data_IF_046840766925
#
_entry.id   IF_046840766925
#
_cell.length_a   1.000
_cell.length_b   1.000
_cell.length_c   1.000
_cell.angle_alpha   90.00
_cell.angle_beta   90.00
_cell.angle_gamma   90.00
#
_symmetry.space_group_name_H-M   'P 1'
#
loop_
_entity.id
_entity.type
_entity.pdbx_description
1 polymer ?
#
# COMPACT_ATOMS: atom_id res chain seq x y z
N UNK A 1 37.88 18.80 46.29
CA UNK A 1 37.64 17.77 45.11
C UNK A 1 36.70 16.92 45.40
N UNK A 2 35.52 16.60 46.25
CA UNK A 2 33.88 16.04 45.88
C UNK A 2 33.05 17.22 45.22
N UNK A 3 32.85 18.32 45.36
CA UNK A 3 32.29 18.98 45.18
C UNK A 3 32.04 19.11 43.49
N UNK A 4 33.44 19.36 42.53
CA UNK A 4 33.62 19.19 41.21
C UNK A 4 32.51 18.11 40.70
N UNK A 5 32.64 16.78 41.25
CA UNK A 5 32.22 15.04 40.80
C UNK A 5 30.21 15.96 40.74
N UNK A 6 30.03 16.57 41.79
CA UNK A 6 28.93 16.44 41.64
C UNK A 6 28.29 17.60 40.52
N UNK A 7 28.90 18.63 40.16
CA UNK A 7 28.87 19.86 39.25
C UNK A 7 28.82 19.03 37.77
N UNK A 8 29.73 18.33 37.55
CA UNK A 8 29.76 17.07 36.22
C UNK A 8 28.22 16.37 36.28
N UNK A 9 27.76 15.73 37.76
CA UNK A 9 26.75 14.58 37.68
C UNK A 9 25.53 15.68 36.31
N UNK A 10 25.73 16.63 37.58
CA UNK A 10 24.25 18.03 37.34
C UNK A 10 24.47 18.67 35.94
N UNK A 11 25.74 18.56 35.40
CA UNK A 11 25.71 19.08 33.66
C UNK A 11 25.31 18.00 32.63
N UNK A 12 26.00 17.05 33.07
CA UNK A 12 25.40 15.76 32.34
C UNK A 12 24.03 15.37 32.15
N UNK A 13 23.54 15.82 33.18
CA UNK A 13 21.81 15.43 33.19
C UNK A 13 21.30 16.97 32.53
N UNK A 14 21.65 18.01 32.60
CA UNK A 14 21.72 18.86 31.65
C UNK A 14 21.58 18.94 30.23
N UNK A 15 22.47 18.19 29.32
CA UNK A 15 22.98 18.00 28.29
C UNK A 15 22.45 16.65 27.76
N UNK A 16 21.36 15.81 28.58
CA UNK A 16 20.97 14.61 28.31
C UNK A 16 19.45 14.99 27.28
N UNK A 17 18.80 16.89 26.94
CA UNK A 17 17.55 16.99 26.99
C UNK A 17 18.02 17.11 25.52
N UNK A 18 18.35 16.74 24.28
CA UNK A 18 18.20 16.86 23.03
C UNK A 18 16.97 16.61 22.20
N UNK A 19 16.64 17.42 21.23
CA UNK A 19 14.74 17.63 21.15
C UNK A 19 15.02 15.99 20.03
N UNK A 20 14.07 15.30 20.44
CA UNK A 20 13.38 14.07 20.00
C UNK A 20 12.28 13.74 19.70
N UNK A 21 12.43 13.94 18.10
CA UNK A 21 10.95 13.60 17.22
C UNK A 21 11.21 11.94 17.41
N UNK A 22 10.26 11.48 17.82
CA UNK A 22 10.65 9.67 17.88
C UNK A 22 10.78 9.22 16.50
N UNK A 23 11.49 8.24 15.88
CA UNK A 23 11.01 7.89 14.20
C UNK A 23 10.10 6.38 14.66
N UNK A 24 9.30 7.07 14.07
CA UNK A 24 7.52 5.68 14.23
C UNK A 24 7.59 5.03 13.02
N UNK A 25 7.55 3.73 13.53
CA UNK A 25 7.92 2.64 12.44
C UNK A 25 6.57 1.55 12.38
N UNK A 26 6.34 0.85 11.37
CA UNK A 26 5.58 -0.45 11.27
C UNK A 26 5.97 -1.47 12.43
N UNK A 27 6.53 -1.47 13.17
CA UNK A 27 6.44 -2.69 13.88
C UNK A 27 6.74 -2.03 15.56
N UNK A 28 6.99 -0.95 15.99
CA UNK A 28 7.00 0.26 16.74
C UNK A 28 5.48 0.61 17.60
N UNK A 29 4.93 1.49 16.53
CA UNK A 29 3.98 2.05 16.69
C UNK A 29 2.78 1.68 17.70
N UNK A 30 2.82 0.47 17.44
CA UNK A 30 1.42 -0.37 18.63
C UNK A 30 1.81 -0.21 19.97
N UNK A 31 3.46 -0.15 19.89
CA UNK A 31 3.96 -0.07 21.31
C UNK A 31 4.29 1.23 21.99
N UNK A 32 4.84 2.25 21.15
CA UNK A 32 5.04 3.33 21.43
C UNK A 32 3.55 4.57 21.95
N UNK A 33 2.31 4.10 21.24
CA UNK A 33 1.18 4.57 20.93
C UNK A 33 0.45 4.57 21.86
N UNK A 34 0.32 4.41 23.14
CA UNK A 34 -0.48 4.23 24.46
C UNK A 34 -2.11 4.65 23.94
N UNK A 35 -2.70 4.05 25.19
CA UNK A 35 -4.15 5.16 25.41
C UNK A 35 -4.11 6.58 25.68
N UNK A 36 -3.82 6.74 27.13
CA UNK A 36 -3.14 7.48 28.08
C UNK A 36 -2.58 9.02 27.20
N UNK A 37 -1.82 8.83 25.87
CA UNK A 37 -0.52 9.40 25.34
C UNK A 37 -0.69 10.32 24.66
N UNK A 38 -0.41 11.77 24.52
CA UNK A 38 -0.77 12.66 23.26
C UNK A 38 0.25 12.68 22.40
N UNK A 39 0.29 12.20 21.08
CA UNK A 39 1.39 12.02 19.96
C UNK A 39 0.64 12.98 18.92
N UNK A 40 1.29 13.92 18.10
CA UNK A 40 1.58 14.21 17.04
C UNK A 40 2.58 13.78 15.95
N UNK A 41 1.89 13.31 14.88
CA UNK A 41 3.05 12.25 13.64
C UNK A 41 2.79 12.81 12.56
N UNK A 42 3.54 12.93 12.01
CA UNK A 42 4.04 13.79 11.10
C UNK A 42 4.50 12.13 10.04
N UNK A 43 3.64 12.55 8.68
CA UNK A 43 4.07 11.20 7.53
C UNK A 43 4.45 12.25 6.34
N UNK A 44 5.94 11.44 6.66
CA UNK A 44 6.95 12.28 5.14
C UNK A 44 7.43 11.37 4.07
N UNK A 45 8.18 11.94 3.71
CA UNK A 45 8.97 10.79 2.32
C UNK A 45 10.31 11.77 1.88
N UNK A 46 11.22 11.24 1.60
CA UNK A 46 12.45 12.15 1.30
C UNK A 46 12.85 12.83 0.09
N UNK A 47 12.09 12.31 -0.66
CA UNK A 47 11.79 12.92 -2.33
C UNK A 47 10.56 14.00 -2.18
N UNK A 48 10.15 14.16 -1.34
CA UNK A 48 8.90 15.40 -1.10
C UNK A 48 9.62 16.91 -0.37
N UNK A 49 10.17 17.81 -1.21
CA UNK A 49 10.70 18.98 -0.91
C UNK A 49 10.29 20.13 -0.56
N UNK A 50 8.45 19.45 0.04
CA UNK A 50 8.01 20.39 1.07
C UNK A 50 8.07 20.07 2.35
N UNK A 51 8.33 18.30 2.34
CA UNK A 51 8.32 17.93 4.16
C UNK A 51 9.69 17.79 4.44
N UNK A 52 11.38 18.39 3.11
CA UNK A 52 12.01 18.76 3.61
C UNK A 52 12.29 20.52 4.55
N UNK A 53 11.27 20.93 3.56
CA UNK A 53 11.47 22.38 4.18
C UNK A 53 10.65 22.02 6.04
N UNK A 54 9.74 21.47 6.24
CA UNK A 54 9.24 21.32 7.54
C UNK A 54 9.43 20.69 8.16
N UNK A 55 10.74 19.73 8.11
CA UNK A 55 10.89 18.74 9.16
C UNK A 55 11.93 19.80 10.56
N UNK A 56 12.70 20.78 9.98
CA UNK A 56 13.14 21.66 11.17
C UNK A 56 12.57 22.46 11.33
N UNK A 57 11.03 23.07 10.89
CA UNK A 57 9.74 23.80 11.52
C UNK A 57 9.10 22.58 12.59
N UNK A 58 9.20 21.10 12.38
CA UNK A 58 8.76 19.99 13.16
C UNK A 58 9.15 19.60 14.39
N UNK A 59 10.68 19.39 14.81
CA UNK A 59 11.90 19.49 15.32
C UNK A 59 12.11 20.95 16.26
N UNK A 60 11.48 21.94 15.88
CA UNK A 60 11.74 23.31 16.55
C UNK A 60 10.24 23.24 17.41
N UNK A 61 9.38 22.52 16.78
CA UNK A 61 8.29 22.38 17.64
C UNK A 61 8.01 21.57 18.83
N UNK A 62 8.75 20.57 18.95
CA UNK A 62 9.01 19.51 19.57
C UNK A 62 9.84 20.27 20.97
N UNK A 63 10.87 21.32 20.45
CA UNK A 63 11.27 21.55 21.72
C UNK A 63 11.09 22.81 22.21
N UNK A 64 10.17 23.62 21.55
CA UNK A 64 9.21 24.54 22.05
C UNK A 64 8.12 23.81 22.83
N UNK A 65 7.67 22.82 23.18
CA UNK A 65 6.43 22.53 23.42
C UNK A 65 6.84 21.42 25.01
N UNK A 66 8.27 20.84 24.74
CA UNK A 66 9.07 19.87 25.76
C UNK A 66 9.66 21.03 26.55
N UNK A 67 9.90 21.98 26.04
CA UNK A 67 10.38 23.47 27.19
C UNK A 67 9.13 24.17 27.79
N UNK A 68 8.01 23.67 27.47
CA UNK A 68 7.08 24.44 28.20
C UNK A 68 6.70 23.58 29.04
N UNK A 69 5.34 24.41 30.31
CA UNK A 69 5.36 23.43 31.17
C UNK A 69 3.77 22.78 31.27
N UNK A 70 3.73 22.30 30.21
CA UNK A 70 2.26 21.87 29.60
C UNK A 70 2.15 19.94 29.72
N UNK A 71 1.16 19.79 29.82
CA UNK A 71 0.70 18.25 29.34
C UNK A 71 1.93 17.45 28.15
N UNK A 72 2.74 16.51 28.61
CA UNK A 72 3.36 16.22 27.67
C UNK A 72 2.82 15.53 26.27
N UNK A 73 3.00 16.32 25.09
CA UNK A 73 2.54 15.67 23.97
C UNK A 73 4.05 15.24 23.09
N UNK A 74 4.12 14.31 22.93
CA UNK A 74 5.04 13.38 22.06
C UNK A 74 4.81 13.68 20.49
N UNK A 75 6.05 13.81 19.79
CA UNK A 75 6.47 14.33 18.47
C UNK A 75 6.92 13.18 17.79
N UNK A 76 6.34 12.50 16.22
CA UNK A 76 6.74 11.55 16.13
C UNK A 76 6.71 11.72 14.24
N UNK A 77 8.00 10.67 14.09
CA UNK A 77 8.24 11.36 12.06
C UNK A 77 8.01 9.77 11.47
N UNK A 78 7.29 9.70 10.37
CA UNK A 78 6.83 8.57 9.75
C UNK A 78 7.42 8.49 7.88
N UNK A 79 8.24 7.61 7.33
CA UNK A 79 8.62 7.93 6.34
C UNK A 79 7.98 6.57 5.57
N UNK A 80 6.83 7.19 4.90
CA UNK A 80 6.22 6.51 4.27
C UNK A 80 6.72 5.36 3.38
N UNK A 81 7.91 5.47 2.52
CA UNK A 81 8.28 4.66 1.58
C UNK A 81 9.09 3.14 2.30
N UNK A 82 9.54 3.36 3.27
CA UNK A 82 9.89 2.51 4.57
C UNK A 82 8.98 1.59 5.86
N UNK A 83 7.78 2.59 5.87
CA UNK A 83 6.40 2.17 6.60
C UNK A 83 5.18 2.22 6.03
N UNK A 84 5.12 1.25 4.62
CA UNK A 84 4.18 1.36 3.97
C UNK A 84 2.81 0.77 4.84
N UNK A 85 2.92 -0.63 5.54
CA UNK A 85 1.46 -0.30 6.51
C UNK A 85 1.13 0.72 6.89
N UNK A 86 1.83 1.44 7.98
CA UNK A 86 1.52 2.81 8.78
C UNK A 86 0.73 3.72 7.53
N UNK A 87 1.62 4.05 6.43
CA UNK A 87 1.11 5.18 5.64
C UNK A 87 -0.51 4.65 5.18
N UNK A 88 -0.78 3.24 4.55
CA UNK A 88 -2.05 2.44 4.13
C UNK A 88 -2.96 2.58 5.45
N UNK A 89 -2.63 2.07 6.56
CA UNK A 89 -3.58 2.30 7.94
C UNK A 89 -4.18 3.36 8.20
N UNK A 90 -3.09 4.46 8.31
CA UNK A 90 -3.56 5.97 8.33
C UNK A 90 -4.60 6.83 7.20
N UNK A 91 -4.30 6.05 5.93
CA UNK A 91 -5.18 6.07 4.66
C UNK A 91 -4.52 7.82 3.84
N UNK A 92 -2.87 7.75 4.35
CA UNK A 92 -2.24 8.64 3.72
C UNK A 92 -2.03 8.85 2.07
N UNK A 93 -2.57 10.37 1.56
CA UNK A 93 -2.77 10.09 -0.12
C UNK A 93 -1.80 11.32 0.07
N UNK A 94 -1.75 11.95 0.67
CA UNK A 94 -0.85 13.34 0.05
C UNK A 94 0.44 14.00 1.61
N UNK A 95 1.13 14.37 0.98
CA UNK A 95 2.73 14.75 1.92
C UNK A 95 2.80 16.23 2.17
N UNK A 96 3.31 16.66 3.45
CA UNK A 96 3.92 15.70 4.45
C UNK A 96 1.96 16.23 4.90
N UNK A 97 1.43 15.14 6.03
CA UNK A 97 0.28 14.83 6.62
C UNK A 97 0.64 14.56 8.04
N UNK A 98 0.18 15.69 8.81
CA UNK A 98 -0.01 15.59 10.37
C UNK A 98 -1.45 15.06 10.92
N UNK A 99 -0.62 14.07 11.95
CA UNK A 99 -2.03 13.77 12.77
C UNK A 99 -2.16 14.23 14.16
N UNK A 100 -2.73 14.26 14.80
CA UNK A 100 -2.68 13.89 16.19
C UNK A 100 -3.70 13.22 16.95
N UNK A 101 -3.24 12.65 17.77
CA UNK A 101 -3.81 11.22 18.62
C UNK A 101 -3.64 11.54 19.89
N UNK A 102 -5.24 11.67 20.49
CA UNK A 102 -5.41 11.85 21.71
C UNK A 102 -6.53 10.05 22.10
N UNK A 103 -6.24 9.91 23.65
CA UNK A 103 -7.05 8.65 23.37
C UNK A 103 -7.70 7.40 22.72
N UNK A 104 -6.33 7.44 21.32
CA UNK A 104 -6.57 6.63 20.42
C UNK A 104 -7.66 7.03 19.39
N UNK A 105 -8.20 8.30 19.60
CA UNK A 105 -8.50 9.36 18.54
C UNK A 105 -7.68 9.79 17.59
N UNK A 106 -7.69 9.56 15.95
CA UNK A 106 -6.79 10.51 15.56
C UNK A 106 -7.45 11.19 14.74
N UNK A 107 -6.40 12.45 14.49
CA UNK A 107 -7.76 13.81 13.81
C UNK A 107 -6.24 14.18 13.08
N UNK A 108 -6.79 14.56 11.61
CA UNK A 108 -5.87 15.10 10.78
C UNK A 108 -5.49 16.49 11.48
N UNK A 109 -4.36 17.47 11.59
CA UNK A 109 -4.71 18.98 11.14
C UNK A 109 -4.06 19.13 10.13
N UNK A 110 -4.49 20.60 10.67
CA UNK A 110 -4.38 21.52 9.36
C UNK A 110 -2.80 21.44 9.53
N UNK A 111 -2.09 22.04 7.83
CA UNK A 111 -1.32 22.03 8.02
C UNK A 111 -0.48 23.47 8.01
N UNK A 112 0.29 23.76 9.45
CA UNK A 112 0.64 25.17 10.05
C UNK A 112 2.15 25.37 8.95
N UNK A 113 1.47 26.93 8.26
CA UNK A 113 2.56 27.95 8.25
C UNK A 113 3.87 27.94 8.28
N UNK A 114 3.55 28.37 10.05
CA UNK A 114 4.60 28.43 10.63
C UNK A 114 4.79 27.80 12.33
N UNK A 115 5.89 27.81 12.54
CA UNK A 115 5.90 26.59 14.14
C UNK A 115 5.06 27.06 15.75
N UNK A 116 5.39 28.67 15.75
CA UNK A 116 4.60 29.02 17.04
C UNK A 116 2.49 28.49 16.38
N UNK A 117 2.51 28.58 15.02
CA UNK A 117 0.72 28.19 14.65
C UNK A 117 0.65 27.34 15.22
N UNK A 118 1.42 25.70 15.09
CA UNK A 118 1.13 24.58 15.27
C UNK A 118 1.36 24.92 16.99
N UNK A 119 2.30 25.01 17.69
CA UNK A 119 2.85 25.32 18.89
C UNK A 119 1.78 25.69 19.68
N UNK A 120 1.11 27.03 19.46
CA UNK A 120 -0.28 27.88 19.65
C UNK A 120 -1.75 26.60 19.82
N UNK A 121 -2.12 26.36 18.58
CA UNK A 121 -2.80 25.44 17.99
C UNK A 121 -2.90 24.62 19.30
N UNK A 122 -1.80 23.29 19.55
CA UNK A 122 -1.77 22.50 20.40
C UNK A 122 -2.36 22.89 22.07
N UNK A 123 -1.50 23.84 22.41
CA UNK A 123 -1.52 24.77 23.47
C UNK A 123 -3.01 25.22 24.11
N UNK A 124 -4.07 25.52 23.25
CA UNK A 124 -4.69 26.02 22.59
C UNK A 124 -6.33 25.42 22.77
N UNK A 125 -5.45 23.79 22.21
CA UNK A 125 -6.64 22.82 22.29
C UNK A 125 -7.58 22.55 21.14
N UNK A 126 -7.24 23.36 20.15
CA UNK A 126 -8.06 23.76 18.98
C UNK A 126 -8.64 22.55 17.86
N UNK A 127 -7.61 21.10 17.99
CA UNK A 127 -7.85 19.93 18.05
C UNK A 127 -9.09 19.39 18.40
N UNK A 128 -9.21 19.82 19.72
CA UNK A 128 -11.01 19.34 20.39
C UNK A 128 -12.27 19.81 19.15
N UNK A 129 -11.56 20.62 18.43
CA UNK A 129 -13.17 21.30 17.64
C UNK A 129 -12.71 20.47 16.82
N UNK A 130 -11.54 19.63 15.98
CA UNK A 130 -11.88 18.93 14.95
C UNK A 130 -12.50 17.48 15.21
N UNK A 131 -13.06 17.08 14.01
CA UNK A 131 -13.63 15.76 14.15
C UNK A 131 -12.96 14.51 14.26
N UNK A 132 -12.79 13.23 15.26
CA UNK A 132 -12.23 12.06 15.04
C UNK A 132 -12.59 11.54 13.97
N UNK A 133 -11.54 10.87 13.31
CA UNK A 133 -11.31 9.52 12.45
C UNK A 133 -12.53 8.51 12.94
N UNK A 134 -13.45 8.42 12.59
CA UNK A 134 -14.52 8.05 12.91
C UNK A 134 -14.71 6.61 12.48
N UNK A 135 -15.52 5.67 13.09
CA UNK A 135 -15.91 4.28 12.58
C UNK A 135 -15.13 3.30 11.82
N UNK A 136 -15.18 2.63 10.48
CA UNK A 136 -13.79 1.61 10.38
C UNK A 136 -13.04 2.42 9.08
N UNK A 137 -12.34 3.89 9.80
CA UNK A 137 -11.25 3.83 8.98
C UNK A 137 -10.48 4.53 10.49
N UNK A 138 -11.08 4.41 11.51
CA UNK A 138 -10.07 4.30 12.58
C UNK A 138 -8.79 3.45 12.57
N UNK A 139 -7.50 3.55 12.47
CA UNK A 139 -5.99 2.69 12.28
C UNK A 139 -5.73 2.03 13.98
N UNK A 140 -6.70 2.33 14.97
CA UNK A 140 -6.51 1.47 15.63
C UNK A 140 -7.78 0.33 15.80
N UNK A 141 -8.47 0.60 14.61
CA UNK A 141 -9.51 -0.73 14.63
C UNK A 141 -8.85 -2.06 14.09
N UNK A 142 -9.78 -2.99 14.17
CA UNK A 142 -9.39 -4.41 13.09
C UNK A 142 -9.09 -3.92 11.37
N UNK A 143 -10.05 -3.02 11.10
CA UNK A 143 -10.21 -2.69 9.53
C UNK A 143 -8.79 -1.40 8.99
N UNK A 144 -8.41 -0.82 9.91
CA UNK A 144 -7.04 0.02 9.70
C UNK A 144 -5.85 -1.07 10.19
N UNK A 145 -5.64 -2.18 10.93
CA UNK A 145 -4.69 -2.98 10.96
C UNK A 145 -4.50 -3.72 9.62
N UNK A 146 -5.61 -4.55 9.47
CA UNK A 146 -6.07 -5.93 7.77
C UNK A 146 -5.32 -4.04 6.69
N UNK A 147 -6.38 -3.24 6.75
CA UNK A 147 -5.52 -2.03 5.42
C UNK A 147 -4.23 -2.08 5.38
N UNK A 148 -3.44 -1.78 6.73
CA UNK A 148 -1.87 -1.83 6.80
C UNK A 148 -1.40 -2.58 6.46
N UNK A 149 -1.45 -4.06 6.43
CA UNK A 149 -1.00 -5.38 6.13
C UNK A 149 -1.06 -5.39 5.05
N UNK A 150 -2.65 -4.90 4.15
CA UNK A 150 -2.36 -4.85 2.38
C UNK A 150 -1.48 -4.20 2.07
N UNK A 151 -1.29 -2.99 2.76
CA UNK A 151 0.24 -1.65 2.07
C UNK A 151 1.03 -2.75 2.17
N UNK A 152 1.79 -3.48 3.31
CA UNK A 152 2.89 -4.01 3.33
C UNK A 152 2.80 -5.04 2.36
N UNK A 153 1.73 -6.08 1.82
CA UNK A 153 1.42 -7.02 0.53
C UNK A 153 1.64 -5.87 -0.59
N UNK A 154 0.93 -4.74 -0.51
CA UNK A 154 0.89 -4.44 -2.11
C UNK A 154 2.48 -3.51 -2.29
N UNK A 155 2.93 -3.02 -1.19
CA UNK A 155 4.49 -2.41 -1.65
C UNK A 155 5.72 -4.00 -2.14
N UNK A 156 5.38 -4.69 -1.39
CA UNK A 156 5.79 -6.04 -1.24
C UNK A 156 5.94 -6.66 -2.75
N UNK A 157 4.38 -6.95 -3.96
CA UNK A 157 4.21 -6.97 -5.04
C UNK A 157 4.58 -5.51 -5.64
N UNK A 158 4.40 -5.01 -5.76
CA UNK A 158 5.10 -3.63 -6.45
C UNK A 158 6.63 -4.07 -6.79
N UNK A 159 6.99 -4.23 -6.08
CA UNK A 159 9.08 -4.93 -6.12
C UNK A 159 8.86 -6.37 -7.04
N UNK A 160 8.02 -7.22 -6.97
CA UNK A 160 7.72 -8.11 -8.01
C UNK A 160 7.49 -7.60 -9.47
N UNK A 161 8.37 -7.93 -10.07
CA UNK A 161 8.30 -7.32 -11.54
C UNK A 161 6.78 -7.39 -12.55
N UNK A 162 5.98 -6.70 -12.94
CA UNK A 162 4.84 -7.28 -13.49
C UNK A 162 4.75 -8.17 -14.00
N UNK A 163 5.59 -7.93 -15.34
CA UNK A 163 5.59 -9.40 -16.12
C UNK A 163 5.65 -10.53 -15.51
N UNK A 164 5.78 -10.89 -14.13
CA UNK A 164 6.20 -12.05 -13.83
C UNK A 164 4.74 -12.43 -13.10
N UNK A 165 4.25 -11.31 -12.51
CA UNK A 165 2.26 -11.51 -12.14
C UNK A 165 1.81 -11.32 -13.53
N UNK A 166 2.19 -10.98 -14.64
CA UNK A 166 0.84 -11.48 -15.87
C UNK A 166 1.66 -12.34 -16.40
N UNK A 167 2.95 -12.89 -16.49
CA UNK A 167 2.71 -14.46 -16.46
C UNK A 167 2.33 -15.71 -15.74
N UNK A 168 2.08 -15.13 -14.47
CA UNK A 168 1.86 -16.54 -13.59
C UNK A 168 0.02 -15.82 -13.78
N UNK A 169 -0.60 -15.15 -13.65
CA UNK A 169 -1.81 -15.03 -14.21
C UNK A 169 -2.24 -15.87 -15.86
N UNK A 170 -1.26 -15.28 -16.46
CA UNK A 170 -1.98 -16.26 -18.05
C UNK A 170 -1.13 -17.86 -18.06
N UNK A 171 -0.27 -17.74 -17.65
CA UNK A 171 0.12 -19.59 -17.21
C UNK A 171 -1.16 -19.99 -16.53
N UNK A 172 -2.30 -19.39 -15.61
CA UNK A 172 -2.60 -19.60 -14.78
C UNK A 172 -4.54 -20.09 -15.56
N UNK A 173 -4.45 -19.49 -16.49
CA UNK A 173 -5.82 -19.14 -17.41
C UNK A 173 -5.26 -20.28 -18.24
N UNK A 174 -3.93 -20.15 -18.97
CA UNK A 174 -4.25 -21.57 -20.13
C UNK A 174 -4.34 -22.65 -19.69
N UNK A 175 -3.42 -22.55 -18.31
CA UNK A 175 -3.66 -24.09 -17.86
C UNK A 175 -5.09 -24.58 -17.38
N UNK A 176 -6.10 -23.55 -16.67
CA UNK A 176 -8.24 -23.90 -16.43
C UNK A 176 -7.70 -24.25 -17.87
N UNK A 177 -8.19 -23.83 -19.33
CA UNK A 177 -8.82 -23.96 -20.37
C UNK A 177 -8.29 -24.69 -20.93
N UNK A 178 -6.62 -25.51 -21.11
CA UNK A 178 -6.52 -26.52 -20.98
C UNK A 178 -7.12 -27.97 -20.12
N UNK A 179 -7.02 -27.59 -19.13
CA UNK A 179 -8.29 -28.37 -17.97
C UNK A 179 -9.33 -28.64 -18.38
N UNK A 180 -10.24 -27.70 -18.61
CA UNK A 180 -11.73 -28.15 -19.07
C UNK A 180 -11.55 -29.05 -20.36
N UNK A 181 -10.73 -28.39 -21.55
CA UNK A 181 -10.77 -29.27 -22.83
C UNK A 181 -10.10 -30.72 -22.52
N UNK A 182 -8.86 -30.84 -21.42
CA UNK A 182 -8.48 -32.22 -21.47
C UNK A 182 -9.67 -33.06 -20.33
N UNK A 183 -10.06 -32.42 -19.57
CA UNK A 183 -11.60 -33.50 -19.43
C UNK A 183 -12.89 -33.81 -20.00
N UNK A 184 -13.22 -32.51 -21.19
CA UNK A 184 -13.84 -32.96 -21.99
C UNK A 184 -13.59 -34.16 -22.87
N UNK A 185 -12.55 -34.29 -22.90
CA UNK A 185 -12.00 -35.42 -24.18
C UNK A 185 -11.88 -36.93 -23.09
N UNK A 186 -12.46 -37.43 -22.59
CA UNK A 186 -12.38 -38.76 -22.04
C UNK A 186 -14.10 -39.36 -22.87
N UNK A 187 -13.51 -40.18 -23.69
CA UNK A 187 -14.84 -41.30 -23.81
C UNK A 187 -15.60 -42.16 -22.72
N UNK A 188 -16.54 -41.91 -22.50
CA UNK A 188 -17.32 -43.04 -21.54
C UNK A 188 -17.72 -44.02 -21.93
N UNK A 189 -16.76 -45.01 -21.41
CA UNK A 189 -16.65 -46.17 -22.01
C UNK A 189 -18.13 -47.30 -21.23
N UNK A 190 -19.48 -46.65 -22.26
CA UNK A 190 -19.87 -47.74 -21.51
C UNK A 190 -21.42 -47.36 -23.03
N UNK A 191 -20.65 -47.80 -23.77
CA UNK A 191 -21.71 -48.30 -25.16
C UNK A 191 -21.56 -49.98 -25.45
N UNK A 192 -22.90 -50.55 -25.45
CA UNK A 192 -22.77 -51.82 -25.09
C UNK A 192 -23.47 -52.21 -26.62
N UNK A 193 -22.05 -52.56 -27.48
CA UNK A 193 -22.04 -53.46 -28.57
C UNK A 193 -23.76 -54.23 -29.02
N UNK A 194 -24.76 -53.72 -29.91
CA UNK A 194 -25.94 -54.90 -29.79
C UNK A 194 -25.85 -54.79 -31.59
N UNK A 195 -25.33 -56.42 -31.69
CA UNK A 195 -25.39 -56.65 -33.68
C UNK A 195 -26.98 -57.04 -33.60
N UNK A 196 -27.76 -56.38 -34.82
CA UNK A 196 -28.48 -57.32 -35.80
C UNK A 196 -28.74 -56.96 -37.15
N UNK A 197 -28.86 -57.79 -37.87
CA UNK A 197 -29.02 -58.06 -39.39
C UNK A 197 -28.69 -56.90 -40.37
N UNK A 198 -28.38 -57.22 -42.11
CA UNK A 198 -28.52 -57.09 -42.74
C UNK A 198 -29.63 -57.99 -43.64
N UNK A 199 -29.63 -58.06 -45.33
CA UNK A 199 -29.14 -56.92 -46.19
C UNK A 199 -31.11 -57.04 -47.56
N UNK A 200 -30.03 -56.25 -47.99
CA UNK A 200 -30.72 -55.88 -49.91
C UNK A 200 -30.13 -54.80 -50.56
N UNK A 201 -29.35 -54.80 -51.55
CA UNK A 201 -29.93 -55.31 -52.79
C UNK A 201 -30.94 -54.21 -53.78
N UNK A 202 -30.73 -53.22 -54.55
CA UNK A 202 -29.81 -53.25 -55.86
C UNK A 202 -30.72 -51.84 -56.52
N UNK A 203 -29.34 -50.82 -57.51
CA UNK A 203 -28.23 -51.23 -58.10
C UNK A 203 -28.18 -50.52 -59.48
N UNK A 204 -26.90 -50.43 -59.77
CA UNK A 204 -26.39 -49.39 -61.41
C UNK A 204 -26.25 -47.72 -60.97
N UNK A 205 -25.56 -47.57 -61.77
CA UNK A 205 -24.92 -46.95 -62.94
C UNK A 205 -25.24 -45.66 -63.24
N UNK A 206 -24.76 -44.60 -64.32
CA UNK A 206 -23.54 -44.62 -64.35
C UNK A 206 -23.26 -42.82 -65.19
N UNK A 207 -21.86 -42.34 -64.65
CA UNK A 207 -21.36 -41.28 -65.93
C UNK A 207 -21.99 -39.48 -64.94
N UNK A 208 -21.12 -38.54 -65.28
CA UNK A 208 -20.34 -38.04 -66.18
C UNK A 208 -19.89 -37.09 -65.87
N UNK A 209 -18.84 -36.37 -66.36
CA UNK A 209 -17.11 -35.68 -66.43
C UNK A 209 -17.83 -33.83 -66.27
N UNK A 210 -16.97 -33.60 -65.51
CA UNK A 210 -16.29 -31.98 -66.12
C UNK A 210 -15.29 -31.66 -65.70
N UNK A 211 -14.21 -31.50 -66.39
CA UNK A 211 -12.64 -30.89 -66.15
C UNK A 211 -12.28 -29.41 -66.47
N UNK A 212 -11.21 -28.58 -65.53
CA UNK A 212 -10.08 -28.15 -66.20
C UNK A 212 -10.22 -26.90 -65.12
N UNK A 213 -8.34 -27.11 -64.78
CA UNK A 213 -8.18 -25.32 -64.12
C UNK A 213 -8.04 -24.26 -65.64
N UNK A 214 -7.90 -23.13 -65.12
CA UNK A 214 -6.06 -22.49 -65.24
C UNK A 214 -5.74 -21.80 -64.07
N UNK A 215 -4.69 -21.80 -63.67
CA UNK A 215 -3.32 -21.14 -63.28
C UNK A 215 -3.21 -19.24 -63.49
N UNK A 216 -3.14 -18.76 -62.51
CA UNK A 216 -2.44 -17.80 -62.09
C UNK A 216 -2.73 -16.46 -63.21
N UNK A 217 -2.66 -15.19 -62.17
CA UNK A 217 -1.74 -14.13 -62.38
C UNK A 217 -0.86 -12.90 -61.37
N UNK A 218 0.40 -12.93 -61.21
CA UNK A 218 1.20 -12.50 -60.08
C UNK A 218 1.44 -10.83 -60.84
N UNK A 219 0.59 -9.83 -60.14
CA UNK A 219 1.57 -8.63 -60.73
C UNK A 219 1.90 -7.75 -58.78
N UNK A 220 2.74 -7.57 -58.97
CA UNK A 220 3.79 -6.13 -58.16
C UNK A 220 3.57 -4.76 -58.70
N UNK A 221 4.17 -3.90 -57.74
CA UNK A 221 4.06 -2.44 -58.01
C UNK A 221 3.19 -1.59 -57.18
N UNK A 222 3.26 -0.47 -56.58
CA UNK A 222 4.78 0.02 -56.43
C UNK A 222 4.84 0.73 -54.71
N UNK A 223 6.11 1.03 -54.84
CA UNK A 223 6.33 1.98 -53.59
C UNK A 223 6.42 3.64 -54.90
N UNK A 224 6.12 4.75 -54.02
CA UNK A 224 6.11 6.00 -53.92
C UNK A 224 6.32 6.74 -52.79
N UNK A 225 7.40 7.40 -52.80
CA UNK A 225 7.81 8.22 -51.67
C UNK A 225 7.08 8.59 -50.41
#
# INVERSE_FOLDING_TARGET
MKQFSFFLIVLAFVFGCCAQVVEVTDTNFDQLVKKSDQWVLEFYADWCGYCTQFAPKFDQAEEMLRSSSYNPIYFGKINIDENPALAARFFVSRLPTLFHIDQRQVRTLPMPRDVNVLVESLKNQEWSSISPIGGWRSPFGIFGRLVGLTGYFVKKLSTVSPWLVIGLLSGLLVCSLGLTTYFAGRPSSLDIDQDSSAPTVDRSSSTALNKKSPTTQKRRSKRID
#
